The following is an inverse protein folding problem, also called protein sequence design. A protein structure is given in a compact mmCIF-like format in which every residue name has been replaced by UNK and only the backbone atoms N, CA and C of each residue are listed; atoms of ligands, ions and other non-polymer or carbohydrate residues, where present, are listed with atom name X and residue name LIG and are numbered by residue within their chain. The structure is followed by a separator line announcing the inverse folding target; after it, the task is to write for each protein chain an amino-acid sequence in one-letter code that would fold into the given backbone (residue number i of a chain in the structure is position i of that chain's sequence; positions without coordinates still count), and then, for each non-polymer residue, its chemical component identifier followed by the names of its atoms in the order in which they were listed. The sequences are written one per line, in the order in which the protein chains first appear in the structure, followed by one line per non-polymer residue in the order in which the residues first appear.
data_IF_171103784990
#
_entry.id   IF_171103784990
#
_cell.length_a   1.000
_cell.length_b   1.000
_cell.length_c   1.000
_cell.angle_alpha   90.00
_cell.angle_beta   90.00
_cell.angle_gamma   90.00
#
_symmetry.space_group_name_H-M   'P 1'
#
loop_
_entity.id
_entity.type
_entity.pdbx_description
1 polymer ?
#
# COMPACT_ATOMS: atom_id res chain seq x y z
N UNK A 1 -31.01 -10.90 -31.48
CA UNK A 1 -30.40 -10.54 -30.11
C UNK A 1 -30.54 -9.77 -29.11
N UNK A 2 -30.58 -9.68 -27.79
CA UNK A 2 -31.27 -8.88 -26.78
C UNK A 2 -30.24 -8.33 -25.90
N UNK A 3 -30.01 -7.07 -25.68
CA UNK A 3 -29.41 -6.04 -24.77
C UNK A 3 -29.25 -7.06 -23.52
N UNK A 4 -29.74 -7.49 -22.91
CA UNK A 4 -29.73 -8.54 -21.19
C UNK A 4 -28.24 -9.36 -22.34
N UNK A 5 -28.52 -9.77 -23.20
CA UNK A 5 -26.87 -10.87 -23.55
C UNK A 5 -26.17 -10.31 -24.13
N UNK A 6 -25.73 -8.56 -24.18
CA UNK A 6 -24.58 -8.22 -24.44
C UNK A 6 -24.17 -7.63 -22.63
N UNK A 7 -24.96 -6.55 -22.14
CA UNK A 7 -24.37 -7.07 -20.66
C UNK A 7 -24.03 -7.95 -20.00
N UNK A 8 -24.44 -9.24 -20.37
CA UNK A 8 -24.14 -10.88 -19.74
C UNK A 8 -22.28 -10.82 -20.38
N UNK A 9 -21.99 -10.44 -21.64
CA UNK A 9 -20.80 -10.91 -22.36
C UNK A 9 -19.75 -9.64 -21.43
N UNK A 10 -20.24 -8.45 -21.62
CA UNK A 10 -19.06 -7.43 -20.79
C UNK A 10 -18.59 -7.62 -19.94
N UNK A 11 -19.39 -7.52 -18.91
CA UNK A 11 -19.04 -7.93 -17.55
C UNK A 11 -18.21 -9.53 -17.46
N UNK A 12 -18.28 -10.41 -18.49
CA UNK A 12 -17.13 -11.54 -18.39
C UNK A 12 -15.75 -11.39 -18.88
N UNK A 13 -15.82 -9.65 -20.12
CA UNK A 13 -14.98 -9.69 -20.64
C UNK A 13 -13.74 -8.86 -19.30
N UNK A 14 -14.29 -8.37 -18.61
CA UNK A 14 -13.55 -7.05 -18.15
C UNK A 14 -12.92 -7.77 -16.44
N UNK A 15 -13.96 -8.80 -16.32
CA UNK A 15 -13.09 -10.35 -14.94
C UNK A 15 -11.97 -11.16 -15.83
N UNK A 16 -12.18 -11.66 -17.03
CA UNK A 16 -11.31 -12.15 -17.54
C UNK A 16 -10.06 -11.62 -18.06
N UNK A 17 -9.65 -10.60 -17.86
CA UNK A 17 -8.52 -9.38 -18.18
C UNK A 17 -7.86 -9.29 -17.44
N UNK A 18 -8.81 -8.79 -16.11
CA UNK A 18 -8.27 -8.49 -14.79
C UNK A 18 -7.52 -9.74 -13.88
N UNK A 19 -8.33 -11.40 -14.27
CA UNK A 19 -7.97 -12.79 -14.25
C UNK A 19 -6.54 -13.25 -14.92
N UNK A 20 -6.24 -12.63 -15.98
CA UNK A 20 -5.43 -12.79 -16.73
C UNK A 20 -4.17 -11.96 -16.65
N UNK A 21 -4.45 -11.02 -15.90
CA UNK A 21 -3.26 -10.02 -15.72
C UNK A 21 -2.84 -10.31 -14.14
N UNK A 22 -3.84 -10.54 -13.18
CA UNK A 22 -3.26 -11.78 -11.60
C UNK A 22 -2.49 -13.10 -12.06
N UNK A 23 -3.03 -13.41 -13.05
CA UNK A 23 -2.10 -14.82 -13.39
C UNK A 23 -0.78 -14.55 -13.80
N UNK A 24 -0.33 -13.40 -14.81
CA UNK A 24 0.69 -13.29 -15.24
C UNK A 24 1.36 -12.53 -14.33
N UNK A 25 0.89 -11.92 -13.61
CA UNK A 25 2.09 -11.26 -12.30
C UNK A 25 2.10 -11.55 -10.98
N UNK A 26 1.20 -12.98 -10.59
CA UNK A 26 1.58 -13.98 -9.70
C UNK A 26 0.86 -13.26 -8.75
N UNK A 27 0.07 -12.62 -9.07
CA UNK A 27 -0.48 -11.73 -7.51
C UNK A 27 -1.62 -12.55 -6.94
N UNK A 28 -1.78 -12.97 -5.80
CA UNK A 28 -2.27 -13.57 -5.49
C UNK A 28 -4.05 -12.50 -5.38
N UNK A 29 -5.17 -13.94 -5.56
CA UNK A 29 -7.06 -13.28 -6.03
C UNK A 29 -6.97 -12.82 -4.38
N UNK A 30 -6.77 -12.79 -3.06
CA UNK A 30 -7.09 -11.88 -2.05
C UNK A 30 -7.09 -10.42 -2.42
N UNK A 31 -6.33 -10.36 -3.29
CA UNK A 31 -5.97 -9.04 -3.68
C UNK A 31 -6.77 -8.52 -4.47
N UNK A 32 -8.32 -8.94 -4.42
CA UNK A 32 -9.38 -8.21 -4.64
C UNK A 32 -10.01 -7.80 -3.18
N UNK A 33 -10.07 -8.41 -2.61
CA UNK A 33 -10.81 -8.05 -0.89
C UNK A 33 -9.84 -6.48 -0.30
N UNK A 34 -9.47 -6.05 -1.21
CA UNK A 34 -9.16 -4.31 -0.33
C UNK A 34 -10.37 -3.85 -0.88
N UNK A 35 -10.29 -2.63 0.19
CA UNK A 35 -10.88 -1.53 -0.13
C UNK A 35 -11.07 -0.77 -1.42
N UNK A 36 -10.19 -1.14 -2.00
CA UNK A 36 -9.75 0.19 -2.86
C UNK A 36 -10.00 -0.59 -4.62
N UNK A 37 -10.50 -2.08 -4.03
CA UNK A 37 -10.55 -3.00 -5.69
C UNK A 37 -12.20 -2.52 -6.29
N UNK A 38 -13.03 -2.72 -5.71
CA UNK A 38 -14.23 -2.17 -6.30
C UNK A 38 -14.31 -0.59 -6.84
N UNK A 39 -13.14 0.52 -5.88
CA UNK A 39 -12.94 1.80 -6.71
C UNK A 39 -12.50 1.64 -7.53
N UNK A 40 -11.53 0.51 -8.02
CA UNK A 40 -10.51 0.92 -9.39
C UNK A 40 -11.53 0.15 -10.19
N UNK A 41 -12.29 -0.60 -10.36
CA UNK A 41 -13.49 -1.29 -11.36
C UNK A 41 -14.40 -0.04 -11.42
N UNK A 42 -15.07 1.01 -10.51
CA UNK A 42 -15.99 1.79 -10.51
C UNK A 42 -15.23 3.10 -11.35
N UNK A 43 -14.14 3.14 -11.24
CA UNK A 43 -13.31 4.50 -12.08
C UNK A 43 -13.02 4.02 -13.81
N UNK A 44 -12.66 2.74 -14.05
CA UNK A 44 -12.33 2.44 -14.84
C UNK A 44 -13.74 2.68 -15.97
N UNK A 45 -14.39 1.82 -14.80
CA UNK A 45 -16.19 1.95 -15.71
C UNK A 45 -16.25 3.36 -16.07
N UNK A 46 -16.37 4.48 -15.26
CA UNK A 46 -16.65 5.71 -15.40
C UNK A 46 -15.81 6.56 -16.75
N UNK A 47 -14.20 6.36 -16.64
CA UNK A 47 -13.98 6.63 -17.69
C UNK A 47 -13.99 6.46 -18.85
N UNK A 48 -14.56 5.36 -19.44
CA UNK A 48 -15.08 4.87 -20.77
C UNK A 48 -13.72 4.63 -21.68
N UNK A 49 -14.05 4.64 -22.63
CA UNK A 49 -13.08 4.52 -23.47
C UNK A 49 -11.74 5.40 -24.00
N UNK A 50 -11.60 6.57 -22.93
CA UNK A 50 -11.07 7.78 -23.18
C UNK A 50 -9.96 7.70 -22.97
N UNK A 51 -9.50 6.99 -21.18
CA UNK A 51 -8.83 6.95 -20.47
C UNK A 51 -7.85 5.60 -20.83
N UNK A 52 -6.45 6.87 -21.22
CA UNK A 52 -5.32 5.74 -21.39
C UNK A 52 -4.79 5.18 -20.03
N UNK A 53 -3.98 3.76 -19.61
CA UNK A 53 -3.89 3.06 -18.40
C UNK A 53 -2.75 3.84 -17.70
N UNK A 54 -2.23 4.28 -16.88
CA UNK A 54 -1.16 4.63 -16.02
C UNK A 54 0.11 3.92 -16.77
N UNK A 55 1.15 4.67 -17.10
CA UNK A 55 2.20 4.14 -17.56
C UNK A 55 3.23 3.61 -16.06
N UNK A 56 4.06 2.54 -16.24
CA UNK A 56 4.77 2.14 -14.95
C UNK A 56 6.12 3.89 -14.24
N UNK A 57 6.41 4.61 -15.24
CA UNK A 57 6.95 5.93 -14.72
C UNK A 57 5.73 6.37 -13.93
N UNK A 58 4.54 6.52 -14.21
CA UNK A 58 3.28 7.47 -13.88
C UNK A 58 3.08 6.84 -12.32
N UNK A 59 3.04 5.45 -12.21
CA UNK A 59 2.97 5.02 -11.18
C UNK A 59 3.86 5.01 -10.24
N UNK A 60 5.10 4.58 -10.60
CA UNK A 60 6.24 4.89 -9.59
C UNK A 60 6.75 5.89 -9.16
N UNK A 61 6.20 7.35 -10.22
CA UNK A 61 6.77 8.66 -9.33
C UNK A 61 5.12 9.55 -9.16
N UNK A 62 4.79 10.14 -9.50
CA UNK A 62 3.52 11.45 -9.42
C UNK A 62 2.44 10.69 -8.63
N UNK A 63 1.93 9.44 -9.19
CA UNK A 63 0.80 8.88 -8.23
C UNK A 63 1.45 8.01 -7.02
N UNK A 64 2.34 7.48 -7.07
CA UNK A 64 3.04 7.12 -5.72
C UNK A 64 3.47 8.35 -4.69
N UNK A 65 3.71 9.10 -5.23
CA UNK A 65 3.95 10.54 -4.29
C UNK A 65 3.03 11.23 -4.04
N UNK A 66 1.74 11.05 -4.56
CA UNK A 66 0.39 11.23 -4.07
C UNK A 66 0.10 10.51 -2.60
N UNK A 67 0.38 9.25 -3.21
CA UNK A 67 -0.30 8.42 -1.95
C UNK A 67 0.82 8.31 -0.86
N UNK A 68 1.74 9.06 -1.21
CA UNK A 68 3.25 8.71 0.23
C UNK A 68 2.57 10.15 0.94
N UNK A 69 2.24 11.33 0.34
CA UNK A 69 1.88 12.51 0.66
C UNK A 69 0.14 12.61 1.84
N UNK A 70 -0.93 11.65 1.32
CA UNK A 70 -1.68 10.75 1.78
C UNK A 70 -1.51 10.43 3.25
N UNK A 71 -0.89 9.21 2.82
CA UNK A 71 -0.18 8.77 4.32
C UNK A 71 0.44 9.35 5.25
N UNK A 72 1.32 10.47 4.85
CA UNK A 72 1.97 11.57 5.47
C UNK A 72 0.93 12.36 6.23
N UNK A 73 -0.53 12.74 5.31
CA UNK A 73 -1.13 13.67 6.50
C UNK A 73 -2.37 12.62 7.21
N UNK A 74 -2.42 11.24 6.76
CA UNK A 74 -3.11 10.46 8.02
C UNK A 74 -2.05 10.34 9.16
N UNK A 75 -0.63 9.91 9.17
CA UNK A 75 0.30 9.81 10.39
C UNK A 75 0.47 11.43 10.87
N UNK A 76 0.17 12.43 10.40
CA UNK A 76 0.26 13.86 11.23
C UNK A 76 -1.03 13.94 12.14
N UNK A 77 -2.36 13.28 11.69
CA UNK A 77 -3.64 13.29 12.36
C UNK A 77 -3.36 12.33 13.61
N UNK A 78 -2.70 11.51 13.58
CA UNK A 78 -2.45 10.55 14.22
C UNK A 78 -1.55 11.18 15.39
N UNK A 79 -0.67 11.76 15.01
CA UNK A 79 0.21 12.87 15.77
C UNK A 79 -0.47 13.59 16.84
N UNK A 80 -1.05 14.49 16.13
CA UNK A 80 -2.18 15.54 16.64
C UNK A 80 -2.75 15.35 18.33
N UNK A 81 -3.16 13.61 18.05
CA UNK A 81 -3.99 12.89 19.00
C UNK A 81 -3.16 12.74 20.18
N UNK A 82 -1.86 12.72 19.92
CA UNK A 82 -1.20 11.81 20.84
C UNK A 82 -0.99 12.38 22.41
N UNK A 83 -1.14 14.00 22.73
CA UNK A 83 -1.05 14.78 23.55
C UNK A 83 -2.25 14.37 24.51
N UNK A 84 -3.50 13.70 24.06
CA UNK A 84 -4.80 13.51 24.37
C UNK A 84 -4.77 11.99 24.94
N UNK A 85 -4.31 11.21 24.03
CA UNK A 85 -3.63 9.45 24.18
C UNK A 85 -2.96 9.06 24.73
N UNK A 86 -2.93 8.14 25.52
CA UNK A 86 -1.69 7.30 25.18
C UNK A 86 -1.32 6.42 24.25
N UNK A 87 0.17 6.96 23.96
CA UNK A 87 1.10 6.05 23.07
C UNK A 87 1.70 5.06 23.19
N UNK A 88 1.70 3.87 22.80
CA UNK A 88 3.01 2.74 22.55
C UNK A 88 3.55 2.74 21.70
N UNK A 89 5.17 3.24 22.01
CA UNK A 89 6.44 3.24 21.17
C UNK A 89 6.55 1.73 20.62
N UNK A 90 6.93 1.16 19.28
CA UNK A 90 7.20 0.16 19.46
C UNK A 90 8.43 -0.05 18.24
N UNK A 91 9.13 -0.87 18.36
CA UNK A 91 10.07 -1.12 17.44
C UNK A 91 10.00 -2.92 16.35
N UNK A 92 10.45 -2.72 15.29
CA UNK A 92 9.83 -3.83 14.80
C UNK A 92 11.12 -3.85 13.67
N UNK A 93 12.27 -5.14 14.21
CA UNK A 93 13.05 -5.57 12.92
C UNK A 93 12.44 -6.59 11.42
N UNK A 94 12.91 -5.81 10.81
CA UNK A 94 13.22 -7.23 9.56
C UNK A 94 14.18 -7.31 8.74
N UNK A 95 14.49 -8.54 8.78
CA UNK A 95 15.67 -8.58 7.72
C UNK A 95 15.24 -9.60 6.53
N UNK A 96 15.87 -8.86 5.49
CA UNK A 96 16.06 -9.48 4.27
C UNK A 96 16.86 -10.57 4.36
N UNK A 97 17.05 -11.91 3.93
CA UNK A 97 17.87 -12.77 4.01
C UNK A 97 18.46 -13.15 2.37
N UNK A 98 17.65 -12.94 1.41
CA UNK A 98 18.79 -12.48 0.11
C UNK A 98 19.61 -11.38 0.15
N UNK A 99 19.04 -10.45 0.57
CA UNK A 99 19.80 -9.26 0.11
C UNK A 99 20.88 -8.97 1.06
N UNK A 100 20.65 -9.76 2.53
CA UNK A 100 21.52 -9.15 3.47
C UNK A 100 21.12 -8.09 4.34
N UNK A 101 19.83 -7.17 3.97
CA UNK A 101 19.78 -5.89 4.54
C UNK A 101 18.34 -6.10 5.68
N UNK A 102 19.54 -5.66 6.74
CA UNK A 102 18.23 -5.21 7.38
C UNK A 102 17.61 -4.00 8.00
N UNK A 103 16.13 -3.41 8.50
CA UNK A 103 16.12 -2.24 8.88
C UNK A 103 14.99 -2.69 10.09
N UNK A 104 15.06 -1.49 10.78
CA UNK A 104 14.41 -1.42 12.27
C UNK A 104 13.40 -0.63 11.67
N UNK A 105 12.13 -0.78 11.95
CA UNK A 105 11.27 0.45 11.85
C UNK A 105 10.81 0.52 13.48
N UNK A 106 10.46 2.21 13.72
CA UNK A 106 9.80 2.68 15.07
C UNK A 106 9.24 3.08 14.54
N UNK A 107 7.74 2.39 14.97
CA UNK A 107 6.27 2.33 15.26
C UNK A 107 5.53 3.55 16.25
N UNK A 108 4.61 4.24 16.18
CA UNK A 108 3.65 4.50 17.39
C UNK A 108 2.26 4.01 17.06
N UNK A 109 1.72 3.46 18.17
CA UNK A 109 0.56 2.79 18.58
C UNK A 109 -0.13 4.26 19.65
N UNK A 110 -1.61 4.36 18.61
CA UNK A 110 -2.23 5.46 19.51
C UNK A 110 -3.69 4.43 18.80
N UNK A 111 -4.71 4.91 19.62
CA UNK A 111 -6.57 4.90 19.75
C UNK A 111 -7.00 5.10 17.93
N UNK A 112 -6.22 6.02 17.57
CA UNK A 112 -6.62 6.72 15.93
C UNK A 112 -5.49 5.39 14.94
N UNK A 113 -4.89 4.82 15.46
CA UNK A 113 -3.86 3.95 14.46
C UNK A 113 -2.58 3.80 15.27
N UNK A 114 -1.39 3.32 13.97
CA UNK A 114 -0.20 3.08 14.07
C UNK A 114 0.18 3.72 13.37
N UNK A 115 1.19 4.92 13.93
CA UNK A 115 1.95 5.88 12.72
C UNK A 115 3.64 5.37 12.66
N UNK A 116 4.07 5.17 11.29
CA UNK A 116 5.60 5.40 11.43
C UNK A 116 6.39 6.29 11.50
N UNK A 117 7.20 6.11 12.67
CA UNK A 117 8.22 7.51 12.68
C UNK A 117 9.30 7.46 12.74
N UNK A 118 9.94 6.45 11.85
CA UNK A 118 11.02 5.87 11.36
C UNK A 118 11.92 4.80 10.47
N UNK A 119 12.01 4.28 9.56
CA UNK A 119 13.01 3.19 9.53
C UNK A 119 14.05 3.59 9.28
N UNK A 120 15.47 2.65 9.42
CA UNK A 120 16.48 2.31 9.37
C UNK A 120 17.19 1.22 9.09
N UNK A 121 17.90 1.45 8.14
CA UNK A 121 19.08 0.27 7.72
C UNK A 121 20.13 -0.13 8.75
N UNK A 122 20.18 -0.80 9.37
CA UNK A 122 20.85 -1.43 10.31
C UNK A 122 21.89 -2.78 10.32
N UNK A 123 22.01 -3.04 8.52
CA UNK A 123 22.27 -3.87 7.63
C UNK A 123 23.79 -4.29 8.99
N UNK A 124 24.61 -3.00 8.47
CA UNK A 124 26.03 -2.60 8.86
C UNK A 124 26.29 -1.89 10.73
N UNK A 125 24.79 -2.34 11.28
CA UNK A 125 25.29 -1.60 12.83
C UNK A 125 25.31 -2.74 13.58
N UNK A 126 26.54 -2.85 14.56
CA UNK A 126 26.75 -3.56 15.39
C UNK A 126 25.24 -3.72 16.23
N UNK A 127 24.99 -4.97 16.94
CA UNK A 127 24.32 -5.24 17.69
C UNK A 127 24.40 -5.43 18.90
N UNK A 128 24.56 -4.54 19.81
CA UNK A 128 24.86 -4.13 21.02
C UNK A 128 24.11 -3.73 21.93
N UNK A 129 24.24 -3.73 23.79
CA UNK A 129 23.21 -3.14 24.57
C UNK A 129 22.71 -1.90 24.19
N UNK A 130 23.58 -1.34 23.58
CA UNK A 130 22.92 0.15 23.35
C UNK A 130 22.40 0.42 22.17
N UNK A 131 22.57 -0.84 21.22
CA UNK A 131 21.85 -0.61 19.26
C UNK A 131 20.68 0.58 19.59
N UNK A 132 19.48 0.43 19.88
CA UNK A 132 18.28 1.11 20.22
C UNK A 132 18.06 2.19 20.74
N UNK A 133 19.41 2.43 21.63
CA UNK A 133 19.77 4.20 21.42
C UNK A 133 20.45 4.86 21.01
N UNK A 134 21.28 4.34 19.65
CA UNK A 134 21.76 5.16 18.32
C UNK A 134 20.70 5.22 17.49
N UNK A 135 19.79 4.56 17.31
CA UNK A 135 18.90 4.60 16.28
C UNK A 135 18.38 6.00 16.87
#
# INVERSE_FOLDING_TARGET
MTLKGIVKGTGNMLGRYIGKWFYDKGIHFDATNTPYFPPIVNAIRRAGLAVKPPTAYELSGPILDEEVDEVRKLIEECKQSWPRTSITLMSAGWLNKVGKKEFEKFLSYSPKGTALLSSKDVSRTKKDANFSVRL
#
